data_IF_600889920359
#
_entry.id   IF_600889920359
#
_cell.length_a   1.000
_cell.length_b   1.000
_cell.length_c   1.000
_cell.angle_alpha   90.00
_cell.angle_beta   90.00
_cell.angle_gamma   90.00
#
_symmetry.space_group_name_H-M   'P 1'
#
loop_
_entity.id
_entity.type
_entity.pdbx_description
1 polymer ?
#
# COMPACT_ATOMS: atom_id res chain seq x y z
N UNK A 1 3.20 24.59 -10.27
CA UNK A 1 3.35 23.43 -10.29
C UNK A 1 3.84 23.58 -8.20
N UNK A 2 2.06 23.54 -7.92
CA UNK A 2 2.17 24.13 -6.15
C UNK A 2 2.81 22.70 -5.36
N UNK A 3 3.80 22.68 -4.98
CA UNK A 3 4.15 21.85 -3.84
C UNK A 3 2.95 21.80 -2.68
N UNK A 4 2.00 21.35 -2.50
CA UNK A 4 1.00 21.08 -1.09
C UNK A 4 2.03 20.59 -0.25
N UNK A 5 2.30 21.11 0.82
CA UNK A 5 3.25 20.55 1.75
C UNK A 5 2.47 19.45 2.44
N UNK A 6 2.79 18.09 2.33
CA UNK A 6 2.29 17.19 3.01
C UNK A 6 2.70 17.23 5.09
N UNK A 7 1.32 17.93 5.26
CA UNK A 7 1.06 18.03 6.58
C UNK A 7 2.24 16.70 7.38
N UNK A 8 3.34 16.89 7.82
CA UNK A 8 4.54 15.77 8.51
C UNK A 8 3.34 15.12 9.52
N UNK A 9 3.17 14.35 9.77
CA UNK A 9 2.12 13.54 10.77
C UNK A 9 3.10 13.13 11.96
N UNK A 10 2.40 13.64 13.13
CA UNK A 10 3.21 13.08 14.47
C UNK A 10 3.11 11.92 14.68
N UNK A 11 2.31 10.79 14.22
CA UNK A 11 2.10 9.92 14.82
C UNK A 11 1.40 8.71 13.38
N UNK A 12 1.60 7.66 13.33
CA UNK A 12 1.39 6.95 12.74
C UNK A 12 1.21 5.10 12.74
N UNK A 13 -0.52 4.61 12.22
CA UNK A 13 0.35 3.41 12.17
C UNK A 13 0.53 2.26 11.54
N UNK A 14 1.35 1.99 11.12
CA UNK A 14 1.94 1.05 10.37
C UNK A 14 0.49 -0.65 10.59
N UNK A 15 0.37 -1.16 9.17
CA UNK A 15 -0.04 -2.42 9.10
C UNK A 15 0.06 -3.29 8.02
N UNK A 16 0.08 -4.48 8.30
CA UNK A 16 0.58 -6.17 7.43
C UNK A 16 -0.52 -6.85 7.76
N UNK A 17 -0.77 -7.28 6.52
CA UNK A 17 -1.84 -8.72 6.59
C UNK A 17 -1.11 -9.62 6.10
N UNK A 18 -0.23 -11.38 6.35
CA UNK A 18 0.38 -12.02 5.90
C UNK A 18 -0.18 -13.31 6.63
N UNK A 19 -0.67 -14.11 5.50
CA UNK A 19 -0.98 -15.53 6.19
C UNK A 19 -2.33 -15.29 7.09
N UNK A 20 -3.51 -14.27 7.83
CA UNK A 20 -4.26 -14.09 7.99
C UNK A 20 -3.98 -13.45 9.97
N UNK A 21 -2.90 -13.28 9.74
CA UNK A 21 -1.60 -12.60 10.87
C UNK A 21 -1.61 -11.25 10.72
N UNK A 22 -3.03 -10.67 11.48
CA UNK A 22 -2.45 -8.87 11.68
C UNK A 22 -1.53 -8.43 12.34
N UNK A 23 -0.32 -7.38 11.63
CA UNK A 23 0.64 -7.06 12.66
C UNK A 23 0.42 -5.40 12.49
N UNK A 24 0.41 -4.79 13.81
CA UNK A 24 0.52 -3.10 13.68
C UNK A 24 1.16 -3.11 14.76
N UNK A 25 1.76 -1.61 14.17
CA UNK A 25 2.87 -0.98 14.95
C UNK A 25 2.25 0.82 14.84
N UNK A 26 2.01 1.00 16.19
CA UNK A 26 1.58 2.76 16.48
C UNK A 26 3.25 3.42 16.32
N UNK A 27 3.30 4.19 15.18
CA UNK A 27 4.76 4.89 15.53
C UNK A 27 4.99 6.44 15.59
N UNK A 28 5.26 7.30 16.53
CA UNK A 28 5.26 8.54 16.52
C UNK A 28 6.91 9.14 16.66
N UNK A 29 6.75 10.46 16.54
CA UNK A 29 7.97 11.13 16.38
C UNK A 29 7.95 11.87 17.59
N UNK A 30 8.77 11.49 18.34
CA UNK A 30 9.80 12.27 19.51
C UNK A 30 10.90 12.99 19.47
N UNK A 31 10.47 13.97 19.40
CA UNK A 31 11.95 15.46 19.09
C UNK A 31 12.18 15.10 17.67
N UNK A 32 13.73 14.29 17.58
CA UNK A 32 14.46 13.96 16.68
C UNK A 32 14.37 12.65 16.61
N UNK A 33 13.65 11.64 17.50
CA UNK A 33 13.63 9.91 16.73
C UNK A 33 12.22 9.70 16.38
N UNK A 34 12.19 8.73 16.07
CA UNK A 34 11.01 7.78 15.87
C UNK A 34 11.10 6.84 16.98
N UNK A 35 9.93 6.46 17.71
CA UNK A 35 9.57 5.44 18.46
C UNK A 35 8.09 5.00 17.98
N UNK A 36 8.60 3.41 18.72
CA UNK A 36 6.95 2.21 18.52
C UNK A 36 6.66 3.09 19.62
N UNK A 37 5.52 3.59 19.83
CA UNK A 37 4.44 3.85 21.02
C UNK A 37 3.91 2.23 22.10
N UNK A 38 3.45 1.46 20.88
CA UNK A 38 2.45 0.41 20.84
C UNK A 38 2.61 -0.54 19.82
N UNK A 39 2.44 -1.60 19.75
CA UNK A 39 2.33 -2.75 18.64
C UNK A 39 1.79 -3.77 19.20
N UNK A 40 1.37 -4.56 18.69
CA UNK A 40 0.10 -5.71 18.70
C UNK A 40 0.29 -6.95 17.58
N UNK A 41 -0.32 -7.73 17.72
CA UNK A 41 -0.54 -9.08 16.63
C UNK A 41 -1.67 -9.73 17.25
N UNK A 42 -2.18 -9.97 15.95
CA UNK A 42 -3.89 -10.79 16.46
C UNK A 42 -3.81 -11.85 14.87
N UNK A 43 -4.55 -12.84 14.89
CA UNK A 43 -4.72 -13.96 13.72
C UNK A 43 -6.29 -13.69 13.07
N UNK A 44 -6.50 -13.43 12.41
CA UNK A 44 -7.70 -12.85 11.40
C UNK A 44 -9.14 -13.82 11.32
N UNK A 45 -9.86 -14.19 11.86
CA UNK A 45 -10.68 -15.23 11.29
C UNK A 45 -11.10 -14.93 9.97
N UNK A 46 -11.08 -13.50 8.78
CA UNK A 46 -11.49 -13.41 7.89
C UNK A 46 -10.62 -12.70 6.92
N UNK A 47 -10.59 -13.61 5.63
CA UNK A 47 -9.35 -13.18 4.79
C UNK A 47 -9.87 -11.57 4.38
N UNK A 48 -8.50 -10.60 3.92
CA UNK A 48 -8.88 -9.49 3.62
C UNK A 48 -10.05 -9.31 2.76
N UNK A 49 -10.12 -9.93 1.86
CA UNK A 49 -10.96 -9.76 0.53
C UNK A 49 -11.74 -10.93 0.89
N UNK A 50 -12.59 -10.69 2.06
CA UNK A 50 -13.67 -11.57 2.09
C UNK A 50 -15.02 -10.99 1.50
N UNK A 51 -15.79 -10.96 0.90
CA UNK A 51 -17.16 -10.70 0.58
C UNK A 51 -17.56 -9.39 1.60
N UNK A 52 -18.07 -9.72 2.72
CA UNK A 52 -18.18 -8.94 3.61
C UNK A 52 -17.13 -8.22 4.47
N UNK A 53 -16.68 -6.91 3.70
CA UNK A 53 -15.07 -6.10 4.10
C UNK A 53 -15.46 -5.80 5.46
N UNK A 54 -16.86 -5.27 5.51
CA UNK A 54 -17.10 -4.47 6.89
C UNK A 54 -16.94 -5.37 8.03
N UNK A 55 -16.93 -6.97 7.84
CA UNK A 55 -17.04 -7.64 9.15
C UNK A 55 -15.50 -7.78 9.51
N UNK A 56 -14.65 -7.82 8.56
CA UNK A 56 -13.14 -7.54 8.71
C UNK A 56 -12.97 -6.46 9.16
N UNK A 57 -13.40 -4.90 8.88
CA UNK A 57 -13.09 -4.47 9.35
C UNK A 57 -13.35 -4.30 10.81
N UNK A 58 -14.34 -4.63 10.92
CA UNK A 58 -14.84 -4.62 12.75
C UNK A 58 -14.24 -5.69 13.68
N UNK A 59 -13.56 -6.34 13.04
CA UNK A 59 -12.48 -7.43 13.92
C UNK A 59 -11.27 -6.59 13.92
N UNK A 60 -10.67 -5.95 12.57
CA UNK A 60 -9.36 -5.06 13.11
C UNK A 60 -9.43 -4.38 14.06
N UNK A 61 -10.86 -3.46 13.97
CA UNK A 61 -11.08 -2.36 15.26
C UNK A 61 -10.76 -2.82 16.54
N UNK A 62 -11.56 -4.02 16.46
CA UNK A 62 -11.94 -4.41 17.95
C UNK A 62 -10.37 -5.45 18.65
N UNK A 63 -9.52 -5.23 17.31
CA UNK A 63 -8.44 -6.12 17.90
C UNK A 63 -7.34 -5.04 18.36
N UNK A 64 -7.63 -3.77 17.47
CA UNK A 64 -6.89 -2.16 17.87
C UNK A 64 -7.02 -1.42 19.37
N UNK A 65 -8.98 -1.83 19.55
CA UNK A 65 -9.59 -1.12 20.65
C UNK A 65 -8.62 -2.08 21.75
N UNK A 66 -8.17 -4.00 21.55
CA UNK A 66 -8.08 -4.45 22.77
C UNK A 66 -6.98 -3.98 22.83
N UNK A 67 -6.29 -3.75 22.12
CA UNK A 67 -5.03 -2.85 21.81
C UNK A 67 -4.36 -1.70 22.47
N UNK A 68 -5.31 -1.39 23.12
CA UNK A 68 -5.20 0.27 23.22
C UNK A 68 -5.11 1.48 22.69
N UNK A 69 -4.96 0.61 20.95
CA UNK A 69 -4.52 1.72 20.09
C UNK A 69 -5.32 2.35 19.24
N UNK A 70 -5.36 4.18 19.38
CA UNK A 70 -6.42 4.75 19.12
C UNK A 70 -5.59 5.83 18.06
N UNK A 71 -4.48 5.47 17.89
CA UNK A 71 -3.91 5.83 15.77
C UNK A 71 -4.89 5.37 14.75
N UNK A 72 -5.23 6.92 13.65
CA UNK A 72 -6.11 6.33 12.74
C UNK A 72 -5.75 6.26 11.36
N UNK A 73 -5.05 7.54 11.59
CA UNK A 73 -4.05 7.70 10.06
C UNK A 73 -3.31 6.67 10.03
N UNK A 74 -3.08 5.81 8.62
CA UNK A 74 -2.56 4.46 8.99
C UNK A 74 -1.80 4.21 7.43
N UNK A 75 -0.94 3.81 7.32
CA UNK A 75 -0.27 2.79 6.22
C UNK A 75 -0.03 1.51 6.31
N UNK A 76 -0.35 1.17 5.20
CA UNK A 76 -0.84 -0.50 5.01
C UNK A 76 0.41 -0.95 4.21
N UNK A 77 0.79 -2.23 4.58
CA UNK A 77 1.70 -2.72 3.69
C UNK A 77 0.65 -4.53 2.72
N UNK A 78 0.72 -3.87 1.68
CA UNK A 78 0.27 -4.26 1.12
C UNK A 78 0.80 -6.22 0.65
N UNK A 79 -0.35 -7.37 0.72
CA UNK A 79 0.24 -8.38 0.70
C UNK A 79 1.25 -8.94 -0.26
N UNK A 80 2.10 -9.41 -0.42
CA UNK A 80 2.94 -9.39 -1.37
C UNK A 80 2.49 -10.10 -2.55
N UNK A 81 1.51 -11.37 -2.44
CA UNK A 81 0.72 -11.99 -3.13
C UNK A 81 -0.44 -11.17 -3.94
N UNK A 82 -0.94 -9.77 -3.74
CA UNK A 82 -1.58 -9.03 -4.50
C UNK A 82 -0.85 -8.29 -5.68
N UNK A 83 0.66 -8.14 -5.06
CA UNK A 83 1.90 -7.21 -6.45
C UNK A 83 2.08 -8.12 -7.36
N UNK A 84 1.93 -7.70 -8.44
CA UNK A 84 2.36 -8.00 -9.83
C UNK A 84 3.48 -6.99 -10.27
N UNK A 85 5.35 -7.84 -10.79
CA UNK A 85 6.00 -7.00 -11.18
C UNK A 85 6.52 -7.43 -12.24
N UNK A 86 6.82 -5.81 -13.06
CA UNK A 86 7.42 -5.86 -14.52
C UNK A 86 8.78 -4.74 -13.94
N UNK A 87 9.63 -5.43 -14.76
CA UNK A 87 11.05 -4.32 -14.98
C UNK A 87 11.04 -3.78 -16.66
N UNK A 88 11.16 -2.85 -16.87
CA UNK A 88 11.65 -2.12 -18.19
C UNK A 88 12.93 -1.33 -18.22
N UNK A 89 13.61 -1.76 -19.33
CA UNK A 89 14.41 -0.83 -19.49
C UNK A 89 13.97 0.83 -20.22
N UNK A 90 14.86 2.24 -19.86
CA UNK A 90 13.95 2.86 -20.22
C UNK A 90 15.24 3.54 -21.21
N UNK A 91 15.08 3.62 -22.59
CA UNK A 91 15.87 4.83 -23.50
C UNK A 91 15.88 5.71 -23.60
N UNK A 92 16.47 6.26 -23.99
CA UNK A 92 16.45 7.78 -23.31
C UNK A 92 15.83 8.39 -24.67
N UNK A 93 14.49 8.64 -24.19
CA UNK A 93 13.23 9.30 -24.68
C UNK A 93 12.89 10.32 -24.04
N UNK A 94 11.89 11.05 -25.12
CA UNK A 94 11.52 12.26 -24.36
C UNK A 94 10.04 11.56 -23.15
N UNK A 95 9.67 11.99 -22.06
CA UNK A 95 9.00 12.26 -21.02
C UNK A 95 7.72 11.48 -21.46
N UNK A 96 7.20 12.09 -22.75
CA UNK A 96 5.72 11.50 -23.63
C UNK A 96 6.09 9.88 -24.25
N UNK A 97 7.37 9.86 -25.05
CA UNK A 97 7.53 8.81 -25.40
C UNK A 97 8.17 7.53 -24.32
N UNK A 98 8.50 7.89 -23.29
CA UNK A 98 8.34 7.16 -21.98
C UNK A 98 7.60 6.62 -21.45
N UNK A 99 6.56 7.41 -21.38
CA UNK A 99 5.42 7.24 -20.70
C UNK A 99 4.21 6.60 -21.63
N UNK A 100 4.57 6.51 -22.87
CA UNK A 100 3.97 5.64 -23.82
C UNK A 100 4.42 3.69 -23.79
N UNK A 101 6.12 4.14 -23.91
CA UNK A 101 6.92 2.96 -23.40
C UNK A 101 6.39 2.18 -22.57
N UNK A 102 6.23 2.86 -21.44
CA UNK A 102 6.06 1.83 -20.16
C UNK A 102 4.59 1.62 -19.96
N UNK A 103 3.27 2.26 -20.93
CA UNK A 103 1.87 1.66 -20.98
C UNK A 103 2.27 0.45 -21.65
N UNK A 104 2.67 0.31 -22.86
CA UNK A 104 2.66 -0.79 -23.83
C UNK A 104 3.60 -1.77 -23.52
N UNK A 105 4.35 -1.82 -22.53
CA UNK A 105 5.16 -2.38 -21.43
C UNK A 105 3.99 -3.40 -20.26
N UNK A 106 3.13 -2.38 -19.40
CA UNK A 106 2.05 -2.78 -18.87
C UNK A 106 1.05 -3.77 -19.42
N UNK A 107 0.76 -3.46 -20.96
CA UNK A 107 -0.45 -4.31 -21.65
C UNK A 107 0.50 -4.95 -22.25
N UNK A 108 1.61 -5.65 -22.52
CA UNK A 108 2.62 -7.03 -22.50
C UNK A 108 2.78 -7.91 -21.45
N UNK A 109 3.10 -6.78 -20.47
CA UNK A 109 3.52 -7.80 -19.35
C UNK A 109 2.55 -8.30 -18.13
N UNK A 110 1.57 -7.57 -18.21
CA UNK A 110 0.76 -8.13 -17.04
C UNK A 110 -0.53 -8.95 -17.23
N UNK A 111 -0.70 -10.06 -16.59
CA UNK A 111 -1.91 -10.63 -17.49
C UNK A 111 -2.99 -9.84 -17.23
N UNK A 112 -3.62 -9.06 -16.56
CA UNK A 112 -4.46 -8.48 -16.47
C UNK A 112 -4.29 -7.01 -17.43
N UNK A 113 -5.55 -6.77 -17.89
CA UNK A 113 -5.97 -5.08 -18.52
C UNK A 113 -5.19 -4.29 -17.62
N UNK A 114 -4.29 -3.25 -17.85
CA UNK A 114 -4.18 -2.12 -17.05
C UNK A 114 -4.96 -1.22 -16.13
N UNK A 115 -5.69 -1.43 -17.01
CA UNK A 115 -6.94 -0.17 -16.90
C UNK A 115 -7.42 -1.02 -15.28
N UNK A 116 -7.84 -2.43 -15.42
CA UNK A 116 -8.25 -2.54 -13.89
C UNK A 116 -6.75 -2.82 -12.78
N UNK A 117 -5.85 -1.97 -13.18
CA UNK A 117 -4.51 -2.27 -12.36
C UNK A 117 -4.95 -0.73 -11.71
N UNK A 118 -3.49 -0.82 -10.56
CA UNK A 118 -3.26 0.51 -9.82
C UNK A 118 -1.72 0.05 -10.15
N UNK A 119 -1.24 1.17 -10.85
CA UNK A 119 0.04 0.98 -11.06
C UNK A 119 0.99 1.87 -10.42
N UNK A 120 2.06 1.56 -10.22
CA UNK A 120 2.91 2.46 -9.29
C UNK A 120 4.30 2.49 -10.17
N UNK A 121 4.98 2.75 -10.10
CA UNK A 121 6.57 3.26 -10.86
C UNK A 121 7.64 3.52 -10.35
N UNK A 122 8.67 2.82 -10.17
CA UNK A 122 9.97 2.97 -9.18
C UNK A 122 11.19 3.21 -10.20
N UNK A 123 11.38 4.29 -10.99
CA UNK A 123 12.76 4.59 -11.60
C UNK A 123 13.64 4.30 -10.82
N UNK A 124 15.12 3.46 -11.79
CA UNK A 124 16.02 3.24 -11.06
C UNK A 124 17.33 3.24 -11.80
N UNK A 125 18.33 3.39 -11.71
CA UNK A 125 19.30 3.55 -12.92
C UNK A 125 20.64 2.80 -12.40
N UNK A 126 21.37 1.64 -13.12
CA UNK A 126 22.38 1.51 -13.08
C UNK A 126 23.67 2.31 -13.92
N UNK A 127 25.25 1.79 -13.75
CA UNK A 127 26.11 2.37 -14.27
C UNK A 127 26.08 2.86 -15.94
N UNK A 128 25.00 1.62 -16.71
CA UNK A 128 25.00 2.00 -18.29
C UNK A 128 23.59 1.68 -18.39
N UNK A 129 22.45 2.09 -17.51
CA UNK A 129 21.16 2.07 -18.19
C UNK A 129 19.99 2.65 -17.07
N UNK A 130 19.11 3.30 -17.55
CA UNK A 130 18.14 3.41 -16.87
C UNK A 130 17.27 2.28 -16.72
N UNK A 131 16.09 1.94 -15.89
CA UNK A 131 14.88 1.34 -15.67
C UNK A 131 13.85 1.77 -15.02
N UNK A 132 13.02 1.20 -14.57
CA UNK A 132 11.69 1.51 -13.80
C UNK A 132 11.04 -0.17 -13.64
N UNK A 133 10.70 -0.31 -12.54
CA UNK A 133 9.70 -1.62 -11.87
C UNK A 133 9.00 -0.87 -12.12
N UNK A 134 7.93 -1.45 -12.39
CA UNK A 134 6.71 -1.80 -12.37
C UNK A 134 5.78 -2.31 -11.40
N UNK A 135 5.14 -2.21 -10.48
CA UNK A 135 4.68 -2.49 -9.00
C UNK A 135 2.85 -2.35 -9.66
N UNK A 136 1.90 -3.46 -9.95
CA UNK A 136 0.67 -3.60 -10.26
C UNK A 136 -0.15 -4.43 -8.93
N UNK A 137 -1.25 -3.82 -8.72
CA UNK A 137 -2.01 -4.63 -7.77
C UNK A 137 -3.91 -3.80 -8.59
N UNK A 138 -4.65 -5.50 -8.48
CA UNK A 138 -6.37 -5.24 -9.06
C UNK A 138 -6.49 -4.03 -8.42
N UNK A 139 -7.69 -3.11 -8.76
CA UNK A 139 -8.27 -2.34 -8.02
C UNK A 139 -9.04 -2.40 -7.48
N UNK A 140 -10.06 -3.41 -8.17
CA UNK A 140 -11.21 -4.40 -7.04
C UNK A 140 -10.68 -4.90 -5.46
N UNK A 141 -9.12 -5.17 -5.64
CA UNK A 141 -8.61 -5.79 -4.05
C UNK A 141 -8.16 -4.27 -3.25
N UNK A 142 -8.08 -3.22 -3.64
CA UNK A 142 -8.05 -2.35 -3.13
C UNK A 142 -9.33 -1.19 -2.95
N UNK A 143 -10.49 -0.99 -4.25
CA UNK A 143 -11.36 -0.86 -2.96
C UNK A 143 -12.18 -1.69 -2.38
N UNK A 144 -11.99 -2.99 -1.70
CA UNK A 144 -12.31 -4.05 -1.02
C UNK A 144 -11.14 -3.57 0.11
N UNK A 145 -9.98 -3.39 -0.22
CA UNK A 145 -9.36 -3.21 1.10
C UNK A 145 -9.49 -1.99 1.75
N UNK A 146 -9.88 -0.78 1.09
CA UNK A 146 -10.60 0.89 1.10
C UNK A 146 -11.82 0.51 2.26
N UNK A 147 -12.34 -0.31 1.97
CA UNK A 147 -13.45 -0.86 2.96
C UNK A 147 -13.57 -1.28 3.94
N UNK A 148 -12.56 -2.22 4.26
CA UNK A 148 -11.92 -2.71 5.56
C UNK A 148 -11.30 -1.68 6.05
N UNK A 149 -10.63 -0.84 5.82
CA UNK A 149 -10.10 0.47 6.80
C UNK A 149 -10.95 0.71 7.20
N UNK A 150 -12.33 1.64 5.78
CA UNK A 150 -13.02 2.39 6.52
C UNK A 150 -13.90 1.82 7.67
N UNK A 151 -14.26 0.69 7.49
CA UNK A 151 -15.22 0.07 8.41
C UNK A 151 -13.81 -0.13 9.86
N UNK A 152 -13.18 -0.70 9.89
CA UNK A 152 -12.44 -0.40 10.86
C UNK A 152 -11.95 1.29 11.29
N UNK A 153 -12.38 1.99 11.06
CA UNK A 153 -12.01 3.65 11.48
C UNK A 153 -11.13 3.96 11.00
N UNK A 154 -10.37 3.95 10.70
CA UNK A 154 -8.76 4.06 9.65
C UNK A 154 -9.11 4.68 8.88
N UNK A 155 -7.91 5.27 8.78
CA UNK A 155 -7.72 6.85 7.72
C UNK A 155 -6.13 6.29 6.87
N UNK A 156 -6.26 5.39 5.86
CA UNK A 156 -5.28 5.31 4.79
C UNK A 156 -4.49 6.87 4.29
N UNK A 157 -2.49 6.65 4.44
CA UNK A 157 -1.92 8.12 4.02
C UNK A 157 -1.18 8.10 2.22
#
# INVERSE_FOLDING_TARGET
MKWIAKKRLQSVLGLSVVDGQLRVAHVARAKSAIAVVRSASAKLSLDLLHPEAELVGREIKNHLEAAGIRERNCVIALPPSWIMTQHAKLPELSAEDQASLLQIEAEKGFPVDPDELQIARSPHRSSESAYVTQLAVRRDQLTRLSTVLKAAGLKPE
#
